data_IF_896963795679
#
_entry.id   IF_896963795679
#
_cell.length_a   1.000
_cell.length_b   1.000
_cell.length_c   1.000
_cell.angle_alpha   90.00
_cell.angle_beta   90.00
_cell.angle_gamma   90.00
#
_symmetry.space_group_name_H-M   'P 1'
#
loop_
_entity.id
_entity.type
_entity.pdbx_description
1 polymer ?
#
# COMPACT_ATOMS: atom_id res chain seq x y z
N UNK A 1 -10.74 3.16 14.21
CA UNK A 1 -11.77 4.28 13.61
C UNK A 1 -13.23 4.20 14.42
N UNK A 2 -13.66 5.44 14.58
CA UNK A 2 -15.31 4.94 14.71
C UNK A 2 -15.67 6.51 13.22
N UNK A 3 -16.91 6.32 12.60
CA UNK A 3 -17.50 6.98 11.71
C UNK A 3 -18.90 7.16 12.11
N UNK A 4 -19.72 8.46 11.86
CA UNK A 4 -20.31 8.90 12.46
C UNK A 4 -21.61 8.12 11.23
N UNK A 5 -22.88 7.79 11.85
CA UNK A 5 -23.63 7.00 10.63
C UNK A 5 -24.52 7.80 9.54
N UNK A 6 -24.46 9.21 10.14
CA UNK A 6 -25.03 10.20 8.79
C UNK A 6 -23.85 9.97 7.57
N UNK A 7 -22.62 9.62 7.45
CA UNK A 7 -21.68 9.21 6.82
C UNK A 7 -22.23 8.13 5.94
N UNK A 8 -22.90 7.15 6.18
CA UNK A 8 -22.91 6.02 5.18
C UNK A 8 -24.14 6.20 5.09
N UNK A 9 -25.15 7.09 6.02
CA UNK A 9 -26.41 7.46 4.89
C UNK A 9 -26.91 8.38 3.93
N UNK A 10 -25.77 9.40 3.96
CA UNK A 10 -25.51 9.66 2.10
C UNK A 10 -25.16 8.97 1.59
N UNK A 11 -25.02 7.63 1.17
CA UNK A 11 -24.30 7.04 0.44
C UNK A 11 -22.93 6.51 0.51
N UNK A 12 -22.13 6.94 0.98
CA UNK A 12 -20.85 6.96 1.17
C UNK A 12 -20.52 5.37 1.88
N UNK A 13 -19.82 4.43 1.00
CA UNK A 13 -19.16 3.54 1.33
C UNK A 13 -17.50 3.16 1.81
N UNK A 14 -16.48 1.70 2.09
CA UNK A 14 -15.53 1.68 1.53
C UNK A 14 -15.46 1.53 0.34
N UNK A 15 -14.17 1.57 -0.10
CA UNK A 15 -13.92 1.37 -1.55
C UNK A 15 -13.86 -0.57 -1.50
N UNK A 16 -14.61 -1.37 -1.70
CA UNK A 16 -14.84 -2.94 -2.08
C UNK A 16 -13.48 -3.31 -2.66
N UNK A 17 -12.52 -2.70 -3.46
CA UNK A 17 -11.55 -2.92 -4.21
C UNK A 17 -10.19 -2.79 -3.52
N UNK A 18 -10.31 -1.96 -1.97
CA UNK A 18 -9.08 -2.31 -1.21
C UNK A 18 -9.68 -2.91 -0.19
N UNK A 19 -8.75 -3.41 0.69
CA UNK A 19 -8.83 -4.26 2.06
C UNK A 19 -8.45 -5.63 2.10
N UNK A 20 -8.90 -6.29 3.19
CA UNK A 20 -8.65 -7.99 3.21
C UNK A 20 -9.41 -8.62 2.43
N UNK A 21 -9.12 -8.54 0.86
CA UNK A 21 -10.19 -9.74 0.23
C UNK A 21 -8.68 -10.77 -0.50
N UNK A 22 -8.63 -11.98 0.02
CA UNK A 22 -7.92 -12.95 -0.26
C UNK A 22 -6.73 -12.43 0.57
N UNK A 23 -5.41 -13.47 -0.13
CA UNK A 23 -3.90 -13.19 0.24
C UNK A 23 -3.22 -11.93 -0.26
N UNK A 24 -3.43 -11.53 -1.27
CA UNK A 24 -2.98 -10.49 -2.67
C UNK A 24 -3.94 -9.42 -2.87
N UNK A 25 -4.08 -8.29 -1.70
CA UNK A 25 -4.43 -6.87 -1.76
C UNK A 25 -3.96 -6.11 -1.70
N UNK A 26 -4.32 -4.63 -1.83
CA UNK A 26 -3.84 -3.44 -1.23
C UNK A 26 -4.53 -3.02 0.13
N UNK A 27 -3.50 -2.96 1.03
CA UNK A 27 -4.13 -2.61 2.44
C UNK A 27 -4.40 -1.09 2.21
N UNK A 28 -5.08 -0.37 3.32
CA UNK A 28 -5.27 1.06 3.74
C UNK A 28 -6.20 1.39 2.93
N UNK A 29 -7.64 0.35 2.95
CA UNK A 29 -9.46 1.25 2.84
C UNK A 29 -9.80 1.96 3.76
N UNK A 30 -9.18 2.04 4.95
CA UNK A 30 -9.19 3.22 6.08
C UNK A 30 -8.78 4.17 5.53
N UNK A 31 -7.85 4.15 5.36
CA UNK A 31 -6.95 5.56 5.12
C UNK A 31 -7.29 6.04 3.98
N UNK A 32 -7.78 5.20 2.41
CA UNK A 32 -8.49 5.73 1.16
C UNK A 32 -9.97 6.74 1.84
N UNK A 33 -10.75 5.73 2.57
CA UNK A 33 -12.07 6.16 3.36
C UNK A 33 -11.84 7.41 4.16
N UNK A 34 -11.02 7.45 4.67
CA UNK A 34 -10.77 9.21 5.69
C UNK A 34 -10.08 10.43 4.56
N UNK A 35 -9.12 9.94 3.34
CA UNK A 35 -8.51 10.58 2.23
C UNK A 35 -9.74 11.08 1.86
N UNK A 36 -10.65 10.64 1.03
CA UNK A 36 -12.05 10.71 0.11
C UNK A 36 -12.70 11.73 1.60
N UNK A 37 -13.18 11.18 2.66
CA UNK A 37 -14.07 12.01 3.15
C UNK A 37 -13.67 13.16 3.68
N UNK A 38 -11.57 13.66 3.60
CA UNK A 38 -11.27 15.06 4.36
C UNK A 38 -11.50 15.98 2.50
N UNK A 39 -11.20 15.54 1.36
CA UNK A 39 -11.30 15.85 0.24
C UNK A 39 -12.66 16.67 0.01
N UNK A 40 -13.58 15.80 1.01
CA UNK A 40 -15.35 16.37 0.87
C UNK A 40 -15.79 17.22 2.15
N UNK A 41 -14.92 18.05 2.94
CA UNK A 41 -15.04 18.69 3.80
C UNK A 41 -15.26 18.10 4.98
N UNK A 42 -15.64 17.08 5.22
CA UNK A 42 -15.44 16.40 6.55
C UNK A 42 -13.81 16.42 7.38
N UNK A 43 -14.14 16.59 8.82
CA UNK A 43 -12.84 16.80 9.51
C UNK A 43 -12.77 15.40 10.31
N UNK A 44 -11.92 15.33 10.54
CA UNK A 44 -11.22 14.11 11.70
C UNK A 44 -10.87 14.52 12.90
N UNK A 45 -11.00 13.96 13.64
CA UNK A 45 -10.42 14.12 15.25
C UNK A 45 -9.37 13.15 16.03
N UNK A 46 -8.37 13.16 16.56
CA UNK A 46 -7.99 12.50 17.05
C UNK A 46 -8.67 12.69 18.61
N UNK A 47 -9.11 11.76 19.31
CA UNK A 47 -9.64 11.63 20.50
C UNK A 47 -8.61 10.39 21.59
N UNK A 48 -7.81 11.47 22.14
CA UNK A 48 -6.82 11.11 23.15
C UNK A 48 -7.44 9.50 24.05
N UNK A 49 -8.83 9.78 24.51
CA UNK A 49 -9.50 8.89 25.70
C UNK A 49 -9.53 7.48 24.55
N UNK A 50 -9.60 7.34 23.32
CA UNK A 50 -10.53 6.28 22.67
C UNK A 50 -8.88 5.16 22.37
N UNK A 51 -8.74 4.68 23.58
CA UNK A 51 -7.64 3.58 23.69
C UNK A 51 -8.18 2.71 23.16
N UNK A 52 -7.60 1.72 22.22
CA UNK A 52 -7.87 0.55 21.94
C UNK A 52 -6.43 -0.32 21.81
N UNK A 53 -6.51 -1.88 22.28
CA UNK A 53 -5.25 -2.99 22.81
C UNK A 53 -5.50 -3.78 21.31
N UNK A 54 -4.65 -3.52 20.45
CA UNK A 54 -4.01 -4.59 19.73
C UNK A 54 -3.75 -5.86 19.40
N UNK A 55 -4.63 -7.06 19.40
CA UNK A 55 -4.44 -8.18 19.59
C UNK A 55 -2.97 -8.64 18.63
N UNK A 56 -2.04 -9.05 18.38
CA UNK A 56 -0.94 -9.32 17.65
C UNK A 56 -1.25 -11.08 17.54
N UNK A 57 -1.47 -11.76 16.73
CA UNK A 57 -1.22 -13.29 16.85
C UNK A 57 0.12 -13.71 16.01
N UNK A 58 0.62 -14.35 16.89
CA UNK A 58 1.84 -15.09 17.11
C UNK A 58 2.78 -15.14 15.21
N UNK A 59 1.59 -16.21 14.42
CA UNK A 59 1.81 -15.97 12.98
C UNK A 59 2.08 -14.36 12.57
N UNK A 60 1.76 -13.38 13.05
CA UNK A 60 2.04 -11.86 12.81
C UNK A 60 3.24 -11.68 12.83
N UNK A 61 4.24 -12.33 14.16
CA UNK A 61 5.02 -12.26 14.61
C UNK A 61 6.52 -12.56 13.79
N UNK A 62 5.49 -13.80 12.80
CA UNK A 62 7.07 -14.03 12.11
C UNK A 62 7.80 -13.16 10.81
N UNK A 63 8.90 -13.29 10.13
CA UNK A 63 9.42 -12.28 9.36
C UNK A 63 8.72 -12.41 7.71
N UNK A 64 8.03 -13.49 7.82
CA UNK A 64 7.60 -14.18 6.64
C UNK A 64 6.54 -13.42 6.19
N UNK A 65 5.48 -13.04 7.42
CA UNK A 65 4.14 -12.48 7.53
C UNK A 65 4.20 -10.88 7.59
N UNK A 66 5.66 -10.26 8.21
CA UNK A 66 5.92 -9.01 7.90
C UNK A 66 6.28 -8.58 6.32
N UNK A 67 7.36 -9.31 5.49
CA UNK A 67 7.51 -9.37 4.51
C UNK A 67 6.70 -9.58 3.51
N UNK A 68 5.45 -10.44 3.95
CA UNK A 68 4.12 -10.13 2.97
C UNK A 68 3.64 -9.19 3.15
N UNK A 69 3.73 -8.16 4.64
CA UNK A 69 2.92 -7.30 4.59
C UNK A 69 3.32 -6.30 4.14
N UNK A 70 4.81 -5.90 3.53
CA UNK A 70 5.26 -4.75 3.49
C UNK A 70 4.81 -5.11 1.45
N UNK A 71 4.71 -6.17 1.20
CA UNK A 71 3.68 -6.25 0.05
C UNK A 71 2.53 -5.16 -0.47
N UNK A 72 1.83 -6.00 0.25
CA UNK A 72 0.20 -5.16 0.54
C UNK A 72 0.41 -3.69 1.07
N UNK A 73 0.93 -3.41 2.02
CA UNK A 73 1.07 -2.18 2.31
C UNK A 73 1.70 -0.97 0.59
N UNK A 74 2.82 -1.61 0.51
CA UNK A 74 3.59 -0.82 -0.90
C UNK A 74 2.27 -0.92 -2.25
N UNK A 75 1.43 -2.26 -2.38
CA UNK A 75 0.13 -1.62 -2.81
C UNK A 75 -0.75 -0.67 -2.61
N UNK A 76 -1.28 -0.76 -1.39
CA UNK A 76 -2.09 0.33 -0.50
C UNK A 76 -1.31 2.05 -1.12
N UNK A 77 0.01 2.07 -0.67
CA UNK A 77 0.34 3.24 -0.79
C UNK A 77 0.51 3.95 -2.31
N UNK A 78 0.56 3.00 -3.04
CA UNK A 78 0.55 3.42 -4.17
C UNK A 78 -0.58 3.85 -4.80
N UNK A 79 -1.59 2.88 -4.39
CA UNK A 79 -3.07 3.41 -5.01
C UNK A 79 -3.90 4.68 -4.78
N UNK A 80 -3.39 4.57 -3.02
CA UNK A 80 -3.91 5.74 -2.71
C UNK A 80 -3.13 7.55 -2.72
N UNK A 81 -1.88 7.32 -3.35
CA UNK A 81 -1.26 8.58 -3.11
C UNK A 81 -0.74 8.51 -4.10
N UNK A 82 -0.05 7.73 -5.34
CA UNK A 82 0.70 8.06 -6.08
C UNK A 82 -0.03 7.26 -7.61
N UNK A 83 -1.19 6.75 -7.96
CA UNK A 83 -1.79 6.36 -8.90
C UNK A 83 -2.61 7.55 -9.65
N UNK A 84 -2.85 8.61 -8.83
CA UNK A 84 -3.38 9.65 -9.45
C UNK A 84 -2.40 10.94 -9.98
N UNK A 85 -1.36 10.82 -9.26
CA UNK A 85 -0.28 11.87 -9.20
C UNK A 85 0.52 11.43 -10.30
N UNK A 86 0.79 9.95 -10.52
CA UNK A 86 2.19 9.44 -11.38
C UNK A 86 1.92 9.84 -13.19
N UNK A 87 2.10 11.35 -13.27
CA UNK A 87 2.35 11.07 -14.43
C UNK A 87 2.38 10.51 -15.57
N UNK A 88 1.55 10.03 -16.85
CA UNK A 88 1.68 8.98 -17.74
C UNK A 88 3.19 9.11 -18.31
N UNK A 89 4.05 9.98 -18.59
CA UNK A 89 6.00 10.19 -19.00
C UNK A 89 6.62 9.63 -18.21
N UNK A 90 5.88 9.49 -16.71
CA UNK A 90 6.87 8.94 -15.79
C UNK A 90 6.73 7.42 -15.80
N UNK A 91 5.58 6.69 -16.12
CA UNK A 91 5.81 5.36 -16.23
C UNK A 91 6.77 4.67 -17.48
N UNK A 92 6.88 3.42 -17.12
CA UNK A 92 7.57 2.47 -17.99
C UNK A 92 6.64 1.31 -18.11
N UNK A 93 5.99 0.60 -18.88
CA UNK A 93 4.98 -0.14 -19.02
C UNK A 93 3.87 -0.71 -17.99
N UNK A 94 3.64 0.61 -17.36
CA UNK A 94 2.28 1.09 -16.25
C UNK A 94 3.33 0.99 -15.18
N UNK A 95 4.83 0.68 -15.02
CA UNK A 95 5.37 0.94 -13.59
C UNK A 95 6.26 2.26 -13.72
N UNK A 96 6.24 2.99 -12.24
CA UNK A 96 7.32 4.22 -12.19
C UNK A 96 8.30 3.83 -12.51
N UNK A 97 9.29 4.80 -13.52
CA UNK A 97 10.20 4.72 -13.56
C UNK A 97 11.11 4.74 -12.34
N UNK A 98 11.33 5.42 -11.59
CA UNK A 98 11.69 5.48 -10.55
C UNK A 98 12.02 4.29 -9.88
N UNK A 99 11.43 3.21 -9.73
CA UNK A 99 11.24 1.70 -9.40
C UNK A 99 12.22 1.38 -9.81
N UNK A 100 12.34 1.13 -11.17
CA UNK A 100 13.76 0.00 -11.87
C UNK A 100 14.89 0.52 -11.59
N UNK A 101 15.27 1.55 -10.85
CA UNK A 101 16.24 2.13 -10.09
C UNK A 101 16.50 1.55 -8.66
N UNK A 102 15.02 1.85 -7.68
CA UNK A 102 14.76 1.68 -6.33
C UNK A 102 14.66 0.48 -5.97
N UNK A 103 14.64 0.01 -6.93
CA UNK A 103 13.95 -1.92 -6.59
C UNK A 103 15.91 -2.99 -6.49
N UNK A 104 16.63 -2.23 -7.59
CA UNK A 104 18.09 -2.88 -7.95
C UNK A 104 18.70 -2.59 -6.31
N UNK A 105 18.54 -1.01 -6.53
CA UNK A 105 19.32 -0.75 -5.09
C UNK A 105 19.15 -1.24 -4.03
N UNK A 106 17.67 -1.92 -3.41
CA UNK A 106 17.83 -2.41 -1.68
C UNK A 106 18.13 -4.23 -2.49
N UNK A 107 17.73 -4.45 -3.36
CA UNK A 107 19.09 -6.29 -3.37
C UNK A 107 20.02 -5.57 -3.66
N UNK A 108 21.12 -4.99 -4.12
CA UNK A 108 21.94 -4.27 -3.78
C UNK A 108 22.32 -4.36 -2.19
N UNK A 109 21.97 -3.51 -1.46
CA UNK A 109 21.75 -3.67 -0.25
C UNK A 109 21.59 -4.62 0.67
N UNK A 110 20.84 -5.62 0.74
CA UNK A 110 20.63 -7.06 0.64
C UNK A 110 21.88 -7.61 0.77
N UNK A 111 22.12 -7.39 -0.75
CA UNK A 111 23.20 -8.89 -0.86
C UNK A 111 24.79 -7.84 0.31
N UNK A 112 24.93 -6.50 0.16
CA UNK A 112 26.07 -6.12 1.08
C UNK A 112 25.92 -6.31 2.25
N UNK A 113 24.32 -6.39 3.24
CA UNK A 113 24.52 -6.43 4.84
C UNK A 113 24.12 -7.65 4.96
N UNK A 114 24.10 -8.89 3.96
CA UNK A 114 24.28 -10.59 4.28
C UNK A 114 25.63 -10.70 4.40
N UNK A 115 26.75 -9.91 3.16
CA UNK A 115 28.16 -10.09 3.17
C UNK A 115 28.84 -9.88 4.52
N UNK A 116 28.17 -8.07 5.13
CA UNK A 116 28.47 -8.41 7.01
C UNK A 116 27.73 -8.62 7.59
N UNK A 117 26.95 -9.53 7.05
CA UNK A 117 26.38 -10.73 8.30
C UNK A 117 25.27 -9.67 9.35
N UNK A 118 24.66 -8.72 8.99
CA UNK A 118 24.62 -7.65 9.88
C UNK A 118 22.47 -7.69 9.53
N UNK A 119 22.14 -8.96 10.51
CA UNK A 119 21.02 -9.59 9.81
C UNK A 119 20.04 -8.45 10.06
N UNK A 120 19.85 -7.28 10.94
CA UNK A 120 19.26 -6.52 11.18
C UNK A 120 18.80 -5.30 9.99
N UNK A 121 19.83 -5.18 9.56
CA UNK A 121 20.37 -4.55 7.80
C UNK A 121 19.33 -5.19 7.00
N UNK A 122 19.55 -6.20 6.84
CA UNK A 122 19.18 -7.55 5.64
C UNK A 122 17.33 -7.61 5.86
N UNK A 123 17.09 -7.57 6.99
CA UNK A 123 15.34 -7.38 7.24
C UNK A 123 14.86 -5.88 6.75
N UNK A 124 15.57 -5.20 7.08
CA UNK A 124 15.49 -4.01 6.92
C UNK A 124 15.08 -3.42 5.60
N UNK A 125 16.07 -3.84 4.63
CA UNK A 125 16.04 -3.65 2.92
C UNK A 125 15.83 -4.96 2.65
N UNK A 126 15.14 -6.03 2.65
CA UNK A 126 14.20 -6.83 2.33
C UNK A 126 12.80 -6.46 2.37
N UNK A 127 12.82 -5.92 3.88
CA UNK A 127 11.15 -5.38 4.04
C UNK A 127 10.65 -3.42 2.56
N UNK A 128 12.02 -2.88 2.38
CA UNK A 128 11.55 -1.71 1.65
C UNK A 128 11.84 -2.76 0.45
N UNK A 129 12.48 -3.52 -0.15
CA UNK A 129 12.39 -4.52 -1.47
C UNK A 129 10.88 -4.87 -1.62
N UNK A 130 9.99 -5.16 -0.28
CA UNK A 130 8.75 -5.91 -0.63
C UNK A 130 8.02 -4.92 -0.61
N UNK A 131 8.19 -4.15 0.08
CA UNK A 131 7.49 -2.76 0.05
C UNK A 131 7.62 -1.71 -1.54
N UNK A 132 8.78 -1.58 -2.24
CA UNK A 132 8.63 -1.01 -3.39
C UNK A 132 8.12 -1.94 -4.58
N UNK A 133 8.68 -3.58 -4.70
CA UNK A 133 8.01 -4.29 -4.92
C UNK A 133 6.72 -4.50 -5.28
N UNK A 134 5.59 -4.17 -4.36
CA UNK A 134 4.33 -3.93 -3.91
C UNK A 134 4.07 -2.85 -4.52
N UNK A 135 4.25 -1.66 -4.61
CA UNK A 135 4.46 -0.49 -5.51
C UNK A 135 3.89 -0.54 -7.09
N UNK A 136 4.97 -1.36 -6.95
CA UNK A 136 5.53 -1.63 -8.86
C UNK A 136 4.34 -3.08 -9.46
N UNK A 137 3.72 -3.60 -8.21
CA UNK A 137 2.48 -4.76 -8.81
C UNK A 137 0.97 -4.28 -8.74
N UNK A 138 0.81 -2.91 -7.90
CA UNK A 138 0.12 -2.41 -8.12
C UNK A 138 0.22 -1.21 -9.43
N UNK A 139 1.07 -0.67 -9.38
CA UNK A 139 0.96 0.27 -10.70
C UNK A 139 0.84 -0.48 -11.86
N UNK A 140 1.45 -1.68 -12.42
CA UNK A 140 1.04 -2.66 -13.10
C UNK A 140 -0.35 -2.91 -13.58
N UNK A 141 -1.26 -3.29 -11.95
CA UNK A 141 -2.17 -3.90 -12.26
C UNK A 141 -3.73 -2.82 -12.68
N UNK A 142 -3.14 -1.69 -12.32
CA UNK A 142 -4.31 -0.49 -12.40
C UNK A 142 -3.72 0.01 -13.94
N UNK A 143 -2.64 -0.12 -14.43
CA UNK A 143 -2.35 0.09 -16.02
C UNK A 143 -2.93 -0.64 -16.12
N UNK A 144 -3.29 -2.09 -16.43
CA UNK A 144 -3.69 -2.72 -17.13
C UNK A 144 -5.22 -2.97 -17.28
N UNK A 145 -5.76 -2.55 -15.85
CA UNK A 145 -7.37 -2.47 -15.80
C UNK A 145 -7.48 -0.81 -16.66
N UNK A 146 -6.79 0.05 -16.74
CA UNK A 146 -7.20 1.20 -17.50
C UNK A 146 -6.90 0.59 -19.09
N UNK A 147 -6.33 0.34 -19.92
CA UNK A 147 -6.02 -0.60 -21.38
C UNK A 147 -7.11 -0.88 -21.70
N UNK A 148 -7.95 -2.05 -20.50
CA UNK A 148 -8.65 -3.07 -20.96
C UNK A 148 -10.29 -1.85 -20.83
N UNK A 149 -10.59 -1.00 -20.01
CA UNK A 149 -11.66 -0.08 -20.42
C UNK A 149 -11.84 0.56 -21.28
N UNK A 150 -10.38 1.25 -21.66
CA UNK A 150 -10.20 2.23 -22.86
C UNK A 150 -11.05 1.18 -24.22
N UNK A 151 -10.52 -0.31 -24.32
CA UNK A 151 -10.80 -1.07 -25.58
C UNK A 151 -12.47 -1.62 -25.21
N UNK A 152 -12.96 -1.29 -24.09
CA UNK A 152 -14.71 -1.80 -23.94
C UNK A 152 -15.54 -0.36 -24.12
N UNK A 153 -14.81 0.93 -24.60
CA UNK A 153 -15.61 1.98 -25.16
C UNK A 153 -15.63 1.89 -26.62
#
# INVERSE_FOLDING_TARGET
MAVRTSVFQSGMRLDPSIGPKGSSYAMGSETEFVFRLSRQGHQAWHVRGAVVEHLIRETQMKKSWVLGRAVRYGRGIYRNFYAEETPVWKLWMGIPRRLFRDIPKEGLRISAACLLFKREAVFRACWRFNFLRGQAIEAHFLARRKSAQAQST
#
